data_IF_045391815069
#
_entry.id   IF_045391815069
#
_cell.length_a   1.000
_cell.length_b   1.000
_cell.length_c   1.000
_cell.angle_alpha   90.00
_cell.angle_beta   90.00
_cell.angle_gamma   90.00
#
_symmetry.space_group_name_H-M   'P 1'
#
loop_
_entity.id
_entity.type
_entity.pdbx_description
1 polymer ?
#
# COMPACT_ATOMS: atom_id res chain seq x y z
N UNK A 1 -8.29 -8.21 36.18
CA UNK A 1 -9.21 -8.36 34.71
C UNK A 1 -9.58 -7.29 33.79
N UNK A 2 -8.38 -7.00 33.06
CA UNK A 2 -8.81 -5.72 32.22
C UNK A 2 -9.87 -6.40 31.22
N UNK A 3 -10.80 -5.64 31.29
CA UNK A 3 -12.14 -5.52 30.03
C UNK A 3 -11.89 -4.61 29.07
N UNK A 4 -10.98 -5.42 28.07
CA UNK A 4 -11.07 -4.77 26.95
C UNK A 4 -12.67 -4.31 26.30
N UNK A 5 -12.32 -3.01 25.83
CA UNK A 5 -14.11 -2.57 25.85
C UNK A 5 -13.79 -1.80 23.92
N UNK A 6 -14.64 -2.97 23.34
CA UNK A 6 -14.63 -2.43 21.91
C UNK A 6 -15.75 -1.98 20.96
N UNK A 7 -15.83 -0.71 20.40
CA UNK A 7 -16.63 -0.03 20.21
C UNK A 7 -16.70 -0.31 18.42
N UNK A 8 -18.01 -0.49 17.57
CA UNK A 8 -17.71 -0.90 16.14
C UNK A 8 -18.62 0.88 15.92
N UNK A 9 -18.08 1.19 15.06
CA UNK A 9 -18.74 2.68 14.63
C UNK A 9 -19.05 2.30 12.99
N UNK A 10 -20.36 1.80 12.66
CA UNK A 10 -20.90 1.86 11.31
C UNK A 10 -20.91 3.19 11.05
N UNK A 11 -19.95 4.03 10.13
CA UNK A 11 -20.75 5.14 9.46
C UNK A 11 -21.69 4.58 8.49
N UNK A 12 -22.80 4.53 8.33
CA UNK A 12 -23.78 4.23 7.50
C UNK A 12 -24.31 5.52 6.89
N UNK A 13 -23.82 6.05 5.97
CA UNK A 13 -23.78 7.53 5.98
C UNK A 13 -23.76 8.73 6.58
N UNK A 14 -22.79 8.72 7.65
CA UNK A 14 -22.11 9.78 7.76
C UNK A 14 -21.03 10.50 7.14
N UNK A 15 -21.56 10.95 6.74
CA UNK A 15 -20.94 12.20 5.26
C UNK A 15 -20.66 13.38 6.37
N UNK A 16 -18.88 13.66 6.55
CA UNK A 16 -18.95 15.13 7.19
C UNK A 16 -18.90 15.66 5.95
N UNK A 17 -19.07 17.14 5.87
CA UNK A 17 -18.96 18.14 5.27
C UNK A 17 -18.20 19.12 6.47
N UNK A 18 -17.04 19.31 6.40
CA UNK A 18 -16.96 20.65 7.01
C UNK A 18 -16.07 21.26 6.14
N UNK A 19 -16.65 22.92 5.52
CA UNK A 19 -15.85 23.66 5.24
C UNK A 19 -15.43 24.52 5.81
N UNK A 20 -13.87 25.03 6.01
CA UNK A 20 -13.38 26.29 6.78
C UNK A 20 -12.49 26.55 6.22
N UNK A 21 -12.82 28.13 5.60
CA UNK A 21 -11.50 28.29 5.14
C UNK A 21 -10.56 29.34 5.92
N UNK A 22 -9.52 28.80 5.73
CA UNK A 22 -8.82 29.79 6.39
C UNK A 22 -7.86 29.53 8.63
N UNK A 23 -8.45 28.43 8.26
CA UNK A 23 -8.20 27.83 9.76
C UNK A 23 -7.15 26.23 8.91
N UNK A 24 -5.79 25.94 10.31
CA UNK A 24 -4.84 25.13 10.44
C UNK A 24 -5.15 23.74 10.50
N UNK A 25 -6.12 23.53 11.33
CA UNK A 25 -7.01 22.61 12.21
C UNK A 25 -8.12 22.57 12.50
N UNK A 26 -8.96 21.34 12.72
CA UNK A 26 -10.36 21.41 13.24
C UNK A 26 -10.46 20.39 13.40
N UNK A 27 -11.67 19.96 14.15
CA UNK A 27 -11.85 19.36 15.17
C UNK A 27 -13.60 18.88 15.09
N UNK A 28 -13.87 17.45 14.32
CA UNK A 28 -14.89 16.94 14.48
C UNK A 28 -15.49 16.35 15.73
N UNK A 29 -16.67 16.88 16.33
CA UNK A 29 -17.07 15.83 17.24
C UNK A 29 -18.53 15.57 17.48
N UNK A 30 -18.52 13.98 17.65
CA UNK A 30 -19.34 13.46 17.20
C UNK A 30 -19.99 12.92 18.75
N UNK A 31 -21.24 13.10 19.24
CA UNK A 31 -21.60 13.14 20.27
C UNK A 31 -22.91 11.70 20.37
N UNK A 32 -22.27 10.71 21.29
CA UNK A 32 -23.31 9.77 21.16
C UNK A 32 -23.98 9.68 22.11
N UNK A 33 -25.67 9.31 22.96
CA UNK A 33 -26.25 9.57 23.40
C UNK A 33 -25.42 7.97 24.73
N UNK A 34 -26.15 7.86 25.61
CA UNK A 34 -25.92 6.96 26.58
C UNK A 34 -25.66 5.27 25.96
N UNK A 35 -25.13 4.52 25.81
CA UNK A 35 -25.46 3.31 25.24
C UNK A 35 -24.88 2.61 26.32
N UNK A 36 -25.84 1.36 26.50
CA UNK A 36 -25.16 0.60 27.62
C UNK A 36 -24.67 0.91 28.82
N UNK A 37 -23.42 0.51 29.30
CA UNK A 37 -22.43 1.31 30.70
C UNK A 37 -21.64 2.91 30.46
N UNK A 38 -21.97 3.10 29.27
CA UNK A 38 -21.08 3.87 28.44
C UNK A 38 -21.78 5.23 28.65
N UNK A 39 -21.64 6.74 29.67
CA UNK A 39 -22.65 7.36 29.05
C UNK A 39 -21.41 8.70 29.18
N UNK A 40 -22.42 9.26 28.20
CA UNK A 40 -22.05 10.73 27.52
C UNK A 40 -20.48 10.40 27.07
N UNK A 41 -20.71 9.21 25.86
CA UNK A 41 -20.21 9.08 24.59
C UNK A 41 -19.68 10.30 23.90
N UNK A 42 -18.07 10.40 23.65
CA UNK A 42 -18.19 11.03 22.43
C UNK A 42 -16.95 11.15 21.78
N UNK A 43 -16.81 10.84 20.61
CA UNK A 43 -15.80 10.62 19.82
C UNK A 43 -15.33 11.92 18.95
N UNK A 44 -14.22 12.31 19.24
CA UNK A 44 -13.93 13.57 18.06
C UNK A 44 -12.25 13.31 17.38
N UNK A 45 -12.43 13.79 16.43
CA UNK A 45 -11.66 13.45 15.07
C UNK A 45 -10.65 14.93 14.86
N UNK A 46 -9.68 14.95 15.40
CA UNK A 46 -8.98 16.34 15.00
C UNK A 46 -8.05 15.89 14.18
N UNK A 47 -8.22 17.07 13.10
CA UNK A 47 -7.48 17.32 11.43
C UNK A 47 -6.82 17.89 11.67
N UNK A 48 -5.60 18.59 10.79
CA UNK A 48 -4.85 19.36 10.42
C UNK A 48 -4.65 19.44 8.70
N UNK A 49 -4.27 20.20 8.30
CA UNK A 49 -4.22 21.58 6.35
C UNK A 49 -2.79 21.75 6.64
N UNK A 50 -1.74 20.72 5.88
CA UNK A 50 -0.51 21.21 5.85
C UNK A 50 0.16 21.73 4.51
N UNK A 51 0.59 22.67 3.78
CA UNK A 51 1.01 22.55 2.43
C UNK A 51 2.27 21.47 2.44
N UNK A 52 2.64 20.74 1.31
CA UNK A 52 3.76 19.98 1.11
C UNK A 52 4.07 20.47 -0.04
N UNK A 53 5.08 21.43 -0.10
CA UNK A 53 6.15 22.09 -0.98
C UNK A 53 6.01 20.93 -2.11
N UNK A 54 6.58 19.43 -1.79
CA UNK A 54 7.59 18.50 -2.93
C UNK A 54 6.09 18.48 -3.45
N UNK A 55 4.45 18.41 -3.25
CA UNK A 55 3.63 17.91 -3.99
C UNK A 55 2.80 19.30 -4.51
N UNK A 56 3.01 20.30 -4.17
CA UNK A 56 2.50 21.68 -4.85
C UNK A 56 1.11 22.11 -4.05
N UNK A 57 0.88 21.61 -3.29
CA UNK A 57 -0.70 21.35 -2.62
C UNK A 57 -0.87 20.94 -1.14
N UNK A 58 -1.67 21.82 -0.69
CA UNK A 58 -2.54 21.39 0.52
C UNK A 58 -3.31 19.77 0.55
N UNK A 59 -2.36 19.58 1.52
CA UNK A 59 -2.70 17.74 2.47
C UNK A 59 -3.99 17.93 3.92
N UNK A 60 -4.83 17.21 3.84
CA UNK A 60 -5.33 16.75 5.45
C UNK A 60 -5.21 15.98 5.51
N UNK A 61 -4.73 15.94 6.86
CA UNK A 61 -4.52 14.28 7.91
C UNK A 61 -5.30 14.63 9.53
N UNK A 62 -5.27 13.52 9.53
CA UNK A 62 -6.18 13.33 10.34
C UNK A 62 -5.44 12.60 11.50
N UNK A 63 -5.03 14.15 12.66
CA UNK A 63 -4.25 13.94 13.38
C UNK A 63 -4.09 12.76 15.10
N UNK A 64 -5.42 12.96 15.30
CA UNK A 64 -6.10 12.15 16.53
C UNK A 64 -7.29 12.40 16.26
N UNK A 65 -7.75 10.94 17.14
CA UNK A 65 -9.21 10.49 17.44
C UNK A 65 -9.21 10.46 18.82
N UNK A 66 -9.74 11.36 19.46
CA UNK A 66 -10.23 11.10 20.81
C UNK A 66 -11.34 10.87 21.45
N UNK A 67 -11.67 9.56 22.11
CA UNK A 67 -12.72 9.23 22.77
C UNK A 67 -12.67 9.55 24.50
N UNK A 68 -14.05 10.53 24.39
CA UNK A 68 -13.88 10.69 26.20
C UNK A 68 -15.52 9.92 26.19
N UNK A 69 -15.76 9.38 27.47
CA UNK A 69 -16.66 8.26 27.73
C UNK A 69 -16.97 9.04 29.27
N UNK A 70 -18.05 8.85 29.81
CA UNK A 70 -18.65 8.84 31.39
C UNK A 70 -17.49 10.35 31.98
N UNK A 71 -18.19 11.15 31.12
CA UNK A 71 -17.95 12.64 30.83
C UNK A 71 -16.23 13.30 31.36
N UNK A 72 -15.64 12.54 32.21
CA UNK A 72 -14.22 12.42 33.07
C UNK A 72 -12.75 11.69 32.30
N UNK A 73 -13.68 10.46 31.19
CA UNK A 73 -12.39 9.68 30.99
C UNK A 73 -12.01 10.50 29.51
N UNK A 74 -10.88 10.02 28.90
CA UNK A 74 -10.57 10.25 27.92
C UNK A 74 -9.26 9.26 27.45
N UNK A 75 -9.68 8.35 25.82
CA UNK A 75 -8.71 7.52 25.41
C UNK A 75 -8.31 8.01 24.13
N UNK A 76 -7.00 8.58 24.27
CA UNK A 76 -6.35 9.32 22.47
C UNK A 76 -5.86 8.02 21.76
N UNK A 77 -5.75 7.84 20.27
CA UNK A 77 -5.35 7.32 19.24
C UNK A 77 -4.44 8.42 18.31
N UNK A 78 -3.63 8.21 18.02
CA UNK A 78 -2.90 8.91 16.87
C UNK A 78 -3.21 8.12 15.36
N UNK A 79 -3.64 8.91 14.13
CA UNK A 79 -3.92 8.54 13.01
C UNK A 79 -3.13 8.83 11.85
N UNK A 80 -1.81 8.78 12.18
CA UNK A 80 -0.96 9.09 11.06
C UNK A 80 -0.85 8.85 9.79
N UNK A 81 -1.69 7.67 9.86
CA UNK A 81 -1.93 7.26 8.37
C UNK A 81 -3.16 7.51 7.68
N UNK A 82 -3.69 8.32 8.09
CA UNK A 82 -4.92 8.48 7.29
C UNK A 82 -5.02 10.34 6.90
N UNK A 83 -4.53 10.40 5.55
CA UNK A 83 -4.35 11.10 4.94
C UNK A 83 -4.59 11.55 3.41
N UNK A 84 -5.35 12.89 2.82
CA UNK A 84 -4.91 12.60 1.35
C UNK A 84 -5.29 14.18 0.96
N UNK A 85 -5.02 14.66 -0.12
CA UNK A 85 -5.36 16.12 -0.72
C UNK A 85 -6.45 16.67 -0.19
N UNK A 86 -5.92 17.95 0.14
CA UNK A 86 -7.15 18.92 0.37
C UNK A 86 -8.77 18.87 -0.87
N UNK A 87 -7.68 18.61 -1.66
CA UNK A 87 -8.75 18.63 -2.73
C UNK A 87 -9.55 17.46 -3.33
N UNK A 88 -9.82 16.23 -2.59
CA UNK A 88 -9.86 15.33 -2.55
C UNK A 88 -10.98 14.38 -1.03
N UNK A 89 -11.40 13.16 -1.16
CA UNK A 89 -12.13 13.08 0.00
C UNK A 89 -11.16 11.77 0.34
N UNK A 90 -10.91 11.28 1.50
CA UNK A 90 -10.14 10.23 1.99
C UNK A 90 -10.88 8.84 2.04
N UNK A 91 -11.37 7.93 1.63
CA UNK A 91 -11.80 6.81 1.14
C UNK A 91 -11.25 5.75 2.18
N UNK A 92 -11.78 4.72 2.68
CA UNK A 92 -11.39 3.13 3.34
C UNK A 92 -12.35 2.67 3.75
N UNK A 93 -11.85 0.92 3.20
CA UNK A 93 -12.66 0.31 4.42
C UNK A 93 -12.96 -0.10 5.44
N UNK A 94 -12.01 0.12 6.38
CA UNK A 94 -11.54 -0.40 7.58
C UNK A 94 -10.46 0.27 8.17
N UNK A 95 -10.49 1.47 9.14
CA UNK A 95 -10.01 2.73 9.45
C UNK A 95 -10.01 1.91 11.37
N UNK A 96 -8.93 1.20 11.35
CA UNK A 96 -9.09 0.72 13.10
C UNK A 96 -7.45 1.03 13.97
N UNK A 97 -8.12 0.04 15.37
CA UNK A 97 -6.89 0.05 16.16
C UNK A 97 -6.52 -1.68 16.24
N UNK A 98 -7.30 -2.17 15.45
CA UNK A 98 -6.94 -3.62 15.72
C UNK A 98 -6.01 -4.06 14.35
N UNK A 99 -4.80 -4.54 15.23
CA UNK A 99 -4.08 -5.62 14.38
C UNK A 99 -4.32 -6.31 13.22
N UNK A 100 -5.59 -6.57 13.24
CA UNK A 100 -6.09 -7.32 12.23
C UNK A 100 -6.23 -6.43 10.51
N UNK A 101 -6.46 -5.05 10.94
CA UNK A 101 -7.04 -4.39 9.70
C UNK A 101 -5.95 -3.06 9.40
N UNK A 102 -4.78 -3.76 9.72
CA UNK A 102 -3.51 -2.14 9.77
C UNK A 102 -3.03 -1.57 9.95
N UNK A 103 -3.44 -1.52 11.66
CA UNK A 103 -3.53 -0.64 12.84
C UNK A 103 -3.55 0.96 12.78
N UNK A 104 -3.95 1.25 11.79
CA UNK A 104 -4.14 2.79 11.31
C UNK A 104 -4.31 3.80 12.82
N UNK A 105 -5.37 3.20 13.67
CA UNK A 105 -5.08 4.04 14.57
C UNK A 105 -4.21 3.25 15.88
N UNK A 106 -3.40 4.39 16.41
CA UNK A 106 -2.36 3.62 17.25
C UNK A 106 -2.97 4.11 18.80
N UNK A 107 -2.92 3.63 19.86
CA UNK A 107 -2.86 4.40 21.20
C UNK A 107 -1.62 5.35 21.38
N UNK A 108 -2.01 6.46 21.81
CA UNK A 108 -1.31 7.50 22.24
C UNK A 108 0.18 7.18 23.45
N UNK A 109 -0.58 6.28 24.30
CA UNK A 109 0.24 5.40 25.23
C UNK A 109 -0.37 4.18 25.53
N UNK A 110 0.96 3.43 25.39
CA UNK A 110 0.61 1.80 25.58
C UNK A 110 0.22 1.45 27.56
N UNK A 111 -0.08 2.53 28.62
CA UNK A 111 -0.13 2.24 29.37
C UNK A 111 -1.51 3.12 29.81
N UNK A 112 -2.36 3.93 29.27
CA UNK A 112 -2.94 4.87 29.42
C UNK A 112 -4.13 4.18 29.12
N UNK A 113 -5.82 4.40 29.02
CA UNK A 113 -6.95 3.86 28.80
C UNK A 113 -6.96 3.42 27.87
N UNK A 114 -6.43 4.56 26.80
CA UNK A 114 -6.41 4.03 25.18
C UNK A 114 -6.23 2.33 24.98
N UNK A 115 -5.36 1.89 26.13
CA UNK A 115 -5.24 0.65 25.15
C UNK A 115 -6.03 -1.09 25.71
N UNK A 116 -6.76 0.25 26.34
CA UNK A 116 -8.21 -1.01 26.65
C UNK A 116 -9.28 -0.34 25.76
N UNK A 117 -9.28 0.04 24.69
CA UNK A 117 -10.02 0.52 23.77
C UNK A 117 -9.66 -0.04 22.47
N UNK A 118 -10.88 -0.90 21.59
CA UNK A 118 -10.61 -1.05 20.22
C UNK A 118 -11.74 -0.55 19.72
N UNK A 119 -11.52 0.43 18.71
CA UNK A 119 -12.24 0.96 17.57
C UNK A 119 -11.99 0.37 16.23
N UNK A 120 -13.20 0.39 15.67
CA UNK A 120 -13.01 -0.10 14.23
C UNK A 120 -14.22 1.17 13.47
N UNK A 121 -13.78 2.08 12.75
CA UNK A 121 -14.47 2.35 11.34
C UNK A 121 -14.88 1.51 10.28
N UNK A 122 -16.36 1.63 9.99
CA UNK A 122 -16.14 0.62 8.94
C UNK A 122 -16.84 1.29 7.58
N UNK A 123 -16.60 1.40 6.32
CA UNK A 123 -16.93 2.26 4.96
C UNK A 123 -16.27 3.70 5.67
N UNK A 124 -15.22 3.88 6.00
CA UNK A 124 -14.91 5.34 6.22
C UNK A 124 -14.57 6.12 4.76
N UNK A 125 -15.45 7.66 5.22
CA UNK A 125 -15.18 8.43 3.92
C UNK A 125 -14.90 9.92 4.95
N UNK A 126 -14.40 10.81 4.59
CA UNK A 126 -14.24 11.83 5.16
C UNK A 126 -13.61 12.90 4.51
N UNK A 127 -13.78 14.34 4.16
CA UNK A 127 -13.50 15.79 3.36
C UNK A 127 -12.92 16.72 4.55
N UNK A 128 -12.25 17.30 4.93
CA UNK A 128 -12.31 18.32 5.76
C UNK A 128 -11.96 19.47 5.51
N UNK A 129 -11.42 19.94 3.99
CA UNK A 129 -10.97 21.10 3.26
C UNK A 129 -11.76 21.11 2.06
N UNK A 130 -11.99 22.30 1.63
CA UNK A 130 -12.28 22.74 -0.22
C UNK A 130 -13.29 21.83 -0.57
N UNK A 131 -14.48 22.04 0.08
CA UNK A 131 -15.84 21.01 -0.31
C UNK A 131 -16.44 21.90 -1.08
N UNK A 132 -17.06 21.53 -2.09
CA UNK A 132 -17.70 22.14 -3.17
C UNK A 132 -18.84 21.68 -3.17
N UNK A 133 -19.83 22.46 -3.84
CA UNK A 133 -21.45 21.66 -3.71
C UNK A 133 -22.07 21.05 -3.29
N UNK A 134 -21.78 20.67 -1.67
CA UNK A 134 -22.08 19.92 -0.94
C UNK A 134 -22.18 18.76 -1.07
N UNK A 135 -20.91 18.22 -2.29
CA UNK A 135 -20.85 16.25 -2.71
C UNK A 135 -19.39 16.24 -2.50
N UNK A 136 -19.19 15.22 -1.89
CA UNK A 136 -18.10 14.75 -1.55
C UNK A 136 -16.72 15.10 -3.05
N UNK A 137 -15.72 15.01 -2.95
CA UNK A 137 -14.69 14.90 -4.11
C UNK A 137 -14.64 13.87 -4.62
N UNK A 138 -13.62 13.59 -5.51
CA UNK A 138 -13.61 12.16 -5.32
C UNK A 138 -12.42 11.80 -4.58
N UNK A 139 -12.60 10.23 -4.17
CA UNK A 139 -12.01 9.51 -2.96
C UNK A 139 -10.73 9.08 -3.78
N UNK A 140 -9.86 9.62 -2.35
CA UNK A 140 -8.45 8.91 -2.43
C UNK A 140 -8.39 7.71 -1.68
N UNK A 141 -8.33 5.99 -2.42
CA UNK A 141 -8.54 5.51 -1.47
C UNK A 141 -7.14 5.10 -0.89
N UNK A 142 -7.12 4.05 0.94
CA UNK A 142 -6.45 3.99 1.65
C UNK A 142 -5.69 3.04 0.70
N UNK A 143 -6.16 1.85 0.63
CA UNK A 143 -5.32 0.80 -0.26
C UNK A 143 -5.11 1.02 -1.94
N UNK A 144 -4.00 1.94 -1.66
CA UNK A 144 -2.47 1.63 -3.12
C UNK A 144 -3.39 0.26 -3.66
N UNK A 145 -3.96 0.33 -5.49
CA UNK A 145 -4.23 -0.67 -5.90
C UNK A 145 -3.00 -1.98 -6.13
N UNK A 146 -1.66 -1.28 -6.09
CA UNK A 146 -0.70 -1.94 -6.50
C UNK A 146 0.39 -1.83 -4.88
N UNK A 147 0.14 -3.22 -3.69
CA UNK A 147 0.83 -3.13 -2.63
C UNK A 147 2.24 -3.33 -3.15
N UNK A 148 3.19 -2.42 -2.53
CA UNK A 148 4.84 -2.46 -2.47
C UNK A 148 5.68 -3.69 -2.87
N UNK A 149 4.75 -4.84 -1.97
CA UNK A 149 4.73 -6.05 -2.28
C UNK A 149 4.65 -6.77 -3.83
N UNK A 150 3.04 -6.50 -3.99
CA UNK A 150 2.18 -6.73 -5.47
C UNK A 150 3.78 -6.69 -6.61
N UNK A 151 4.00 -4.93 -6.27
CA UNK A 151 4.94 -4.35 -7.38
C UNK A 151 6.42 -4.88 -7.21
N UNK A 152 6.62 -5.76 -6.78
CA UNK A 152 7.96 -6.19 -6.48
C UNK A 152 7.65 -7.70 -7.29
N UNK A 153 6.97 -8.26 -6.87
CA UNK A 153 6.43 -9.26 -7.59
C UNK A 153 6.24 -9.65 -9.44
N UNK A 154 5.53 -8.38 -9.65
CA UNK A 154 4.99 -8.31 -10.73
C UNK A 154 6.47 -7.72 -11.80
N UNK A 155 7.18 -6.92 -11.40
CA UNK A 155 8.79 -6.62 -11.71
C UNK A 155 9.37 -7.50 -12.19
N UNK A 156 9.86 -8.42 -10.89
CA UNK A 156 10.74 -9.71 -10.68
C UNK A 156 9.89 -10.65 -11.53
N UNK A 157 8.60 -11.12 -11.85
CA UNK A 157 7.86 -11.86 -12.46
C UNK A 157 8.08 -11.30 -14.20
N UNK A 158 7.94 -9.74 -13.87
CA UNK A 158 8.31 -9.57 -15.89
C UNK A 158 9.50 -9.66 -15.85
N UNK A 159 11.10 -9.39 -15.23
CA UNK A 159 12.29 -10.14 -15.73
C UNK A 159 12.10 -11.24 -15.87
N UNK A 160 12.23 -12.16 -15.17
CA UNK A 160 11.88 -13.52 -15.42
C UNK A 160 11.24 -14.40 -16.73
N UNK A 161 10.78 -13.44 -16.86
CA UNK A 161 9.62 -13.54 -18.61
C UNK A 161 10.29 -13.06 -19.65
N UNK A 162 10.99 -11.94 -19.47
CA UNK A 162 12.34 -11.61 -20.31
C UNK A 162 13.33 -12.41 -20.62
N UNK A 163 13.75 -12.55 -19.33
CA UNK A 163 14.63 -13.95 -19.86
C UNK A 163 14.54 -15.24 -20.72
N UNK A 164 13.28 -15.63 -20.44
CA UNK A 164 12.88 -16.69 -20.78
C UNK A 164 12.42 -16.70 -22.18
N UNK A 165 12.26 -15.50 -22.17
CA UNK A 165 11.80 -15.27 -24.22
C UNK A 165 12.59 -14.82 -24.68
N UNK A 166 14.11 -14.22 -24.59
CA UNK A 166 15.30 -14.31 -24.74
C UNK A 166 15.79 -15.79 -24.97
N UNK A 167 16.06 -17.01 -23.92
CA UNK A 167 16.30 -18.15 -23.84
C UNK A 167 15.84 -19.16 -25.21
N UNK A 168 14.27 -18.53 -25.12
CA UNK A 168 13.30 -19.19 -25.92
C UNK A 168 13.84 -18.70 -27.56
N UNK A 169 13.91 -17.45 -27.73
CA UNK A 169 14.33 -17.00 -28.91
C UNK A 169 15.59 -17.46 -29.76
N UNK A 170 16.81 -17.64 -28.56
CA UNK A 170 18.13 -18.19 -29.02
C UNK A 170 17.65 -19.85 -29.53
N UNK A 171 16.92 -20.61 -28.64
CA UNK A 171 16.66 -21.97 -29.26
C UNK A 171 15.84 -21.63 -30.37
N UNK A 172 14.83 -20.89 -30.87
CA UNK A 172 14.28 -20.66 -32.57
C UNK A 172 15.19 -20.56 -33.53
N UNK A 173 15.85 -19.40 -32.78
CA UNK A 173 17.16 -18.95 -33.86
C UNK A 173 17.83 -20.22 -34.23
N UNK A 174 18.51 -21.28 -33.70
CA UNK A 174 19.41 -22.44 -33.52
C UNK A 174 18.81 -23.52 -34.40
N UNK A 175 17.34 -23.73 -33.96
CA UNK A 175 16.47 -24.69 -34.64
C UNK A 175 15.98 -23.99 -36.02
N UNK A 176 15.76 -22.93 -36.66
CA UNK A 176 15.92 -22.21 -37.71
C UNK A 176 17.21 -22.80 -38.75
N UNK A 177 18.74 -22.32 -37.76
CA UNK A 177 19.68 -22.32 -38.79
C UNK A 177 19.80 -24.26 -39.00
N UNK A 178 19.06 -24.68 -38.02
CA UNK A 178 19.45 -26.44 -38.57
C UNK A 178 18.87 -27.05 -39.52
N UNK A 179 17.36 -26.28 -39.90
CA UNK A 179 16.67 -26.87 -40.91
C UNK A 179 16.92 -25.94 -42.14
N UNK A 180 17.55 -25.25 -42.03
CA UNK A 180 18.10 -24.46 -43.29
C UNK A 180 19.47 -25.38 -44.00
N UNK A 181 20.11 -25.40 -43.20
CA UNK A 181 21.15 -26.71 -43.40
C UNK A 181 21.12 -28.23 -43.48
N UNK A 182 19.91 -28.40 -43.33
CA UNK A 182 19.41 -29.91 -44.16
C UNK A 182 18.51 -29.64 -45.47
N UNK A 183 17.47 -28.76 -45.57
CA UNK A 183 17.05 -27.93 -46.74
C UNK A 183 18.08 -27.91 -47.86
N UNK A 184 19.38 -27.18 -47.64
CA UNK A 184 20.30 -26.84 -48.17
C UNK A 184 20.95 -27.90 -49.14
N UNK A 185 20.91 -29.44 -47.46
CA UNK A 185 21.21 -30.66 -47.87
C UNK A 185 20.91 -31.69 -48.48
N UNK A 186 19.65 -31.29 -48.48
CA UNK A 186 18.64 -31.98 -49.21
C UNK A 186 18.51 -31.49 -50.83
N UNK A 187 18.53 -30.43 -50.94
CA UNK A 187 18.46 -29.69 -53.00
C UNK A 187 19.89 -29.76 -53.09
N UNK A 188 20.62 -30.18 -51.99
CA UNK A 188 22.43 -30.14 -52.56
C UNK A 188 22.75 -31.55 -53.09
N UNK A 189 22.11 -32.37 -53.17
CA UNK A 189 22.81 -34.07 -53.97
C UNK A 189 23.10 -33.73 -55.40
N UNK A 190 24.16 -33.37 -55.22
CA UNK A 190 25.01 -32.87 -56.29
C UNK A 190 26.37 -32.92 -56.51
N UNK A 191 26.99 -32.40 -55.24
CA UNK A 191 28.48 -31.90 -54.95
C UNK A 191 28.87 -32.66 -53.67
N UNK A 192 29.02 -33.56 -53.80
CA UNK A 192 30.50 -34.56 -52.89
C UNK A 192 31.56 -33.41 -52.94
N UNK A 193 31.59 -33.09 -51.99
CA UNK A 193 33.22 -33.53 -51.52
C UNK A 193 33.72 -32.40 -50.32
N UNK A 194 34.45 -33.20 -49.16
CA UNK A 194 35.73 -32.83 -48.23
C UNK A 194 35.46 -32.20 -46.64
N UNK A 195 35.70 -33.12 -45.70
CA UNK A 195 36.37 -32.93 -45.04
C UNK A 195 35.65 -32.37 -43.40
N UNK A 196 35.59 -32.57 -42.35
CA UNK A 196 35.68 -32.78 -41.38
C UNK A 196 36.66 -32.50 -40.78
N UNK A 197 36.40 -31.05 -40.39
CA UNK A 197 37.48 -30.89 -39.18
C UNK A 197 37.17 -29.46 -38.19
N UNK A 198 36.37 -29.72 -36.97
CA UNK A 198 35.95 -28.72 -35.77
C UNK A 198 36.74 -28.80 -35.25
N UNK A 199 37.82 -27.85 -35.29
CA UNK A 199 38.97 -27.41 -33.96
C UNK A 199 37.74 -26.97 -32.48
N UNK A 200 37.82 -28.00 -31.72
CA UNK A 200 37.55 -27.74 -30.33
C UNK A 200 38.88 -26.97 -29.33
N UNK A 201 38.83 -25.78 -29.36
CA UNK A 201 39.56 -25.54 -28.44
C UNK A 201 39.14 -25.31 -26.79
N UNK A 202 39.66 -26.43 -26.02
CA UNK A 202 39.27 -26.65 -24.82
C UNK A 202 40.45 -25.24 -23.75
N UNK A 203 40.20 -24.42 -23.22
CA UNK A 203 41.70 -23.57 -22.50
C UNK A 203 41.20 -24.29 -20.75
N UNK A 204 42.34 -25.21 -20.19
CA UNK A 204 42.13 -25.97 -19.29
C UNK A 204 42.95 -24.93 -18.01
N UNK A 205 42.03 -24.66 -16.77
CA UNK A 205 42.51 -23.46 -15.65
C UNK A 205 43.36 -24.78 -14.78
N UNK A 206 44.10 -24.55 -14.78
CA UNK A 206 44.77 -25.65 -13.49
C UNK A 206 44.70 -24.73 -12.23
N UNK A 207 44.68 -24.83 -10.94
CA UNK A 207 44.40 -24.60 -9.81
C UNK A 207 46.05 -24.99 -9.47
N UNK A 208 46.53 -24.17 -8.58
CA UNK A 208 47.64 -24.47 -7.77
C UNK A 208 47.56 -23.88 -6.50
N UNK A 209 47.79 -24.24 -5.31
CA UNK A 209 47.84 -23.39 -4.09
C UNK A 209 49.07 -23.01 -3.73
N UNK A 210 48.82 -21.66 -3.09
CA UNK A 210 49.89 -21.40 -2.23
C UNK A 210 49.74 -20.79 -0.95
N UNK A 211 50.14 -21.11 0.25
CA UNK A 211 50.53 -21.73 1.66
C UNK A 211 51.25 -20.48 1.83
N UNK A 212 51.31 -20.04 3.33
CA UNK A 212 51.95 -18.84 3.55
C UNK A 212 53.12 -19.17 3.72
N UNK A 213 53.99 -17.75 3.72
CA UNK A 213 54.97 -17.37 4.67
C UNK A 213 54.70 -16.01 5.10
#
# INVERSE_FOLDING_TARGET
MCIARSIFVVFKYLQFKYSAIGFISHRLSLRFGDVEDLRGLVIRLQMSNTFYEAAGQNWFTLDSVHIQYNWTQEATFNASEVYAPATSSYHCQHVSSLHKYDTLLVPSSHTDTSANWHITFTDFQIQAFNVQSEKFASASDCATFLTPAILMGLVTSLILLLVLAYALHMVVHLKHIDRYEEHKATTGEGEAKNQGCSHYKSEKVSSTEISST
#
